data_IF_264743387977
#
_entry.id   IF_264743387977
#
_cell.length_a   1.000
_cell.length_b   1.000
_cell.length_c   1.000
_cell.angle_alpha   90.00
_cell.angle_beta   90.00
_cell.angle_gamma   90.00
#
_symmetry.space_group_name_H-M   'P 1'
#
loop_
_entity.id
_entity.type
_entity.pdbx_description
1 polymer ?
#
# COMPACT_ATOMS: atom_id res chain seq x y z
N UNK A 1 -1.71 -5.62 46.53
CA UNK A 1 -0.87 -6.46 45.03
C UNK A 1 -2.06 -7.09 44.12
N UNK A 2 -2.50 -7.71 44.89
CA UNK A 2 -4.01 -8.98 43.98
C UNK A 2 -5.02 -7.79 43.38
N UNK A 3 -5.62 -6.66 43.85
CA UNK A 3 -6.83 -6.09 43.26
C UNK A 3 -6.45 -5.25 41.92
N UNK A 4 -5.40 -4.84 42.00
CA UNK A 4 -4.81 -3.90 40.87
C UNK A 4 -4.73 -5.26 39.37
N UNK A 5 -4.89 -6.39 39.49
CA UNK A 5 -4.48 -7.28 38.59
C UNK A 5 -6.33 -7.87 37.91
N UNK A 6 -7.11 -7.78 38.26
CA UNK A 6 -8.58 -7.69 38.46
C UNK A 6 -8.90 -6.54 37.59
N UNK A 7 -8.64 -5.76 37.86
CA UNK A 7 -8.75 -4.55 36.85
C UNK A 7 -8.22 -4.37 35.59
N UNK A 8 -7.76 -4.63 35.15
CA UNK A 8 -6.68 -4.89 33.79
C UNK A 8 -7.36 -6.26 33.10
N UNK A 9 -8.49 -7.42 33.52
CA UNK A 9 -9.24 -7.59 33.03
C UNK A 9 -10.28 -7.49 32.32
N UNK A 10 -11.26 -6.03 32.34
CA UNK A 10 -12.48 -6.23 32.04
C UNK A 10 -11.97 -4.64 31.25
N UNK A 11 -11.31 -4.90 30.39
CA UNK A 11 -11.41 -4.33 29.09
C UNK A 11 -12.81 -3.70 28.42
N UNK A 12 -13.70 -2.40 28.34
CA UNK A 12 -15.17 -2.25 28.52
C UNK A 12 -14.78 -2.54 26.79
N UNK A 13 -16.08 -3.25 26.40
CA UNK A 13 -16.13 -3.77 25.19
C UNK A 13 -16.11 -2.46 24.44
N UNK A 14 -16.14 -2.24 23.27
CA UNK A 14 -16.02 -0.87 22.46
C UNK A 14 -17.78 -0.96 21.61
N UNK A 15 -18.15 0.40 22.06
CA UNK A 15 -19.78 0.23 21.54
C UNK A 15 -19.45 0.06 20.84
N UNK A 16 -20.78 -0.73 20.31
CA UNK A 16 -20.81 -1.03 18.50
C UNK A 16 -21.34 0.53 17.64
N UNK A 17 -20.74 0.58 16.54
CA UNK A 17 -20.88 1.70 15.95
C UNK A 17 -21.51 1.01 14.58
N UNK A 18 -22.53 1.95 14.07
CA UNK A 18 -22.96 1.69 12.61
C UNK A 18 -22.74 1.24 11.63
N UNK A 19 -20.88 1.76 11.48
CA UNK A 19 -19.70 1.29 10.76
C UNK A 19 -19.55 -0.16 11.08
N UNK A 20 -19.36 -0.64 12.14
CA UNK A 20 -19.04 -1.95 12.33
C UNK A 20 -19.84 -3.38 12.24
N UNK A 21 -21.72 -2.78 11.71
CA UNK A 21 -22.13 -3.29 11.72
C UNK A 21 -22.68 -3.62 10.02
N UNK A 22 -21.95 -2.74 9.54
CA UNK A 22 -21.97 -2.26 7.98
C UNK A 22 -20.76 -3.36 7.87
N UNK A 23 -19.44 -3.00 8.26
CA UNK A 23 -18.37 -3.51 7.54
C UNK A 23 -17.50 -3.60 8.73
N UNK A 24 -17.65 -4.93 9.35
CA UNK A 24 -16.71 -5.40 10.39
C UNK A 24 -15.21 -5.60 10.09
N UNK A 25 -14.29 -5.59 10.95
CA UNK A 25 -12.99 -5.97 10.00
C UNK A 25 -12.25 -6.09 9.34
N UNK A 26 -13.15 -7.85 8.89
CA UNK A 26 -12.56 -9.04 8.37
C UNK A 26 -13.19 -8.51 7.03
N UNK A 27 -14.19 -7.92 6.50
CA UNK A 27 -14.66 -7.61 5.24
C UNK A 27 -14.75 -6.27 5.04
N UNK A 28 -13.57 -5.63 5.68
CA UNK A 28 -12.56 -4.38 5.42
C UNK A 28 -11.59 -4.63 4.96
N UNK A 29 -11.10 -5.69 5.31
CA UNK A 29 -10.07 -6.29 4.38
C UNK A 29 -10.09 -6.41 2.88
N UNK A 30 -11.36 -7.12 2.74
CA UNK A 30 -11.94 -7.49 1.20
C UNK A 30 -11.96 -6.61 0.56
N UNK A 31 -13.15 -5.38 1.36
CA UNK A 31 -13.32 -4.52 0.74
C UNK A 31 -11.84 -3.83 0.21
N UNK A 32 -10.70 -3.38 0.72
CA UNK A 32 -9.50 -3.19 0.08
C UNK A 32 -8.77 -3.66 -0.77
N UNK A 33 -9.05 -4.93 -0.46
CA UNK A 33 -8.70 -6.24 -1.62
C UNK A 33 -9.18 -5.95 -2.97
N UNK A 34 -10.88 -5.86 -2.93
CA UNK A 34 -11.70 -5.43 -3.97
C UNK A 34 -11.14 -3.94 -4.39
N UNK A 35 -10.83 -3.26 -4.00
CA UNK A 35 -10.39 -1.72 -4.18
C UNK A 35 -9.10 -1.47 -4.97
N UNK A 36 -7.72 -2.44 -4.60
CA UNK A 36 -6.82 -2.69 -5.19
C UNK A 36 -7.08 -2.93 -6.59
N UNK A 37 -7.83 -4.64 -6.50
CA UNK A 37 -8.29 -4.99 -7.90
C UNK A 37 -9.16 -4.21 -9.21
N UNK A 38 -9.84 -3.00 -8.78
CA UNK A 38 -10.57 -1.98 -9.60
C UNK A 38 -9.41 -1.06 -9.81
N UNK A 39 -8.50 -0.81 -8.98
CA UNK A 39 -7.70 0.34 -9.62
C UNK A 39 -6.86 0.00 -10.37
N UNK A 40 -6.42 -1.17 -10.01
CA UNK A 40 -5.07 -1.92 -11.14
C UNK A 40 -5.95 -2.29 -12.56
N UNK A 41 -7.36 -2.73 -12.40
CA UNK A 41 -7.96 -2.29 -14.06
C UNK A 41 -8.16 -1.42 -14.16
N UNK A 42 -8.35 0.00 -13.84
CA UNK A 42 -8.66 1.04 -14.06
C UNK A 42 -7.08 1.93 -14.62
N UNK A 43 -6.37 1.41 -13.94
CA UNK A 43 -5.00 2.11 -14.20
C UNK A 43 -4.42 1.07 -16.06
N UNK A 44 -4.20 0.07 -15.81
CA UNK A 44 -4.38 -0.76 -17.04
C UNK A 44 -5.60 -0.11 -18.34
N UNK A 45 -6.31 0.04 -18.14
CA UNK A 45 -7.19 1.18 -19.33
C UNK A 45 -7.36 2.15 -19.26
N UNK A 46 -6.94 2.92 -18.28
CA UNK A 46 -6.51 4.38 -18.85
C UNK A 46 -5.32 4.81 -19.35
N UNK A 47 -4.01 4.03 -18.87
CA UNK A 47 -2.78 4.03 -19.69
C UNK A 47 -2.85 4.09 -21.03
N UNK A 48 -3.89 2.78 -21.04
CA UNK A 48 -3.82 2.08 -22.80
C UNK A 48 -4.86 3.36 -23.38
N UNK A 49 -5.37 3.81 -23.12
CA UNK A 49 -6.44 5.10 -23.25
C UNK A 49 -5.86 5.96 -23.91
N UNK A 50 -4.45 6.57 -23.36
CA UNK A 50 -3.28 7.60 -23.47
C UNK A 50 -2.37 6.83 -24.16
N UNK A 51 -2.19 5.90 -24.63
CA UNK A 51 -1.08 5.60 -25.53
C UNK A 51 0.04 4.99 -24.45
N UNK A 52 -0.52 4.60 -23.47
CA UNK A 52 0.96 4.08 -22.41
C UNK A 52 0.88 2.41 -22.62
N UNK A 53 2.15 1.95 -22.69
CA UNK A 53 1.95 0.50 -23.15
C UNK A 53 2.64 0.19 -21.77
N UNK A 54 1.65 0.21 -20.88
CA UNK A 54 1.93 -0.64 -19.37
C UNK A 54 2.58 -2.06 -19.71
N UNK A 55 2.58 -2.78 -20.78
CA UNK A 55 2.87 -4.17 -20.76
C UNK A 55 4.70 -4.18 -21.44
N UNK A 56 5.14 -2.77 -22.46
CA UNK A 56 6.35 -2.85 -22.40
C UNK A 56 7.12 -2.42 -20.71
N UNK A 57 6.42 -1.49 -19.81
CA UNK A 57 6.97 -0.93 -18.85
C UNK A 57 7.29 -2.51 -18.11
N UNK A 58 6.42 -3.66 -18.17
CA UNK A 58 6.37 -4.69 -17.26
C UNK A 58 6.81 -5.97 -18.07
N UNK A 59 7.87 -5.38 -19.22
CA UNK A 59 8.31 -6.36 -19.75
C UNK A 59 7.34 -7.68 -20.66
N UNK A 60 6.10 -7.83 -20.98
CA UNK A 60 5.12 -8.58 -21.68
C UNK A 60 5.27 -8.44 -22.83
N UNK A 61 5.32 -9.29 -23.48
CA UNK A 61 4.75 -9.43 -25.11
C UNK A 61 3.64 -9.85 -25.06
N UNK A 62 2.79 -8.69 -25.40
CA UNK A 62 1.40 -8.63 -25.50
C UNK A 62 1.23 -8.28 -27.34
N UNK A 63 0.22 -9.19 -28.13
CA UNK A 63 0.01 -8.76 -28.92
C UNK A 63 -1.27 -8.01 -29.17
N UNK A 64 -1.59 -6.44 -30.35
CA UNK A 64 -2.30 -5.91 -30.51
C UNK A 64 -3.85 -6.66 -30.22
N UNK A 65 -3.91 -7.57 -31.26
CA UNK A 65 -5.80 -8.75 -30.98
C UNK A 65 -5.27 -8.84 -29.75
N UNK A 66 -4.54 -9.39 -28.89
CA UNK A 66 -4.63 -9.62 -27.15
C UNK A 66 -4.83 -9.07 -26.78
N UNK A 67 -4.63 -7.46 -26.74
CA UNK A 67 -4.85 -6.57 -25.76
C UNK A 67 -6.69 -6.34 -25.36
N UNK A 68 -7.45 -6.17 -26.48
CA UNK A 68 -8.70 -6.30 -25.98
C UNK A 68 -9.83 -7.61 -25.07
N UNK A 69 -9.01 -8.90 -25.70
CA UNK A 69 -9.04 -10.19 -25.07
C UNK A 69 -8.29 -10.15 -23.16
N UNK A 70 -6.89 -9.14 -23.45
CA UNK A 70 -6.79 -8.98 -21.98
C UNK A 70 -7.65 -8.03 -21.15
N UNK A 71 -7.89 -7.23 -21.35
CA UNK A 71 -8.93 -5.86 -20.74
C UNK A 71 -10.63 -6.64 -20.38
N UNK A 72 -10.72 -7.57 -21.60
CA UNK A 72 -12.11 -8.54 -21.04
C UNK A 72 -12.05 -9.30 -19.89
N UNK A 73 -10.95 -10.33 -20.01
CA UNK A 73 -10.48 -11.38 -18.80
C UNK A 73 -9.83 -10.46 -17.15
N UNK A 74 -9.67 -9.55 -17.47
CA UNK A 74 -9.20 -8.55 -16.35
C UNK A 74 -10.27 -7.89 -16.13
N UNK A 75 -11.33 -7.51 -16.45
CA UNK A 75 -12.61 -6.73 -16.04
C UNK A 75 -13.62 -8.18 -15.61
N UNK A 76 -13.39 -9.25 -16.30
CA UNK A 76 -14.69 -10.47 -15.96
C UNK A 76 -13.99 -11.03 -14.72
N UNK A 77 -12.81 -10.89 -14.02
CA UNK A 77 -12.27 -11.55 -13.33
C UNK A 77 -12.37 -11.14 -12.43
N UNK A 78 -11.81 -9.34 -12.04
CA UNK A 78 -12.64 -8.48 -11.20
C UNK A 78 -13.89 -8.63 -10.65
N UNK A 79 -14.76 -8.23 -11.80
CA UNK A 79 -16.50 -8.68 -11.57
C UNK A 79 -16.30 -10.10 -10.77
N UNK A 80 -15.71 -10.62 -11.37
CA UNK A 80 -16.10 -12.27 -10.56
C UNK A 80 -15.83 -12.23 -8.91
N UNK A 81 -14.56 -11.36 -8.64
CA UNK A 81 -14.12 -11.16 -7.09
C UNK A 81 -15.26 -10.44 -6.47
N UNK A 82 -15.56 -9.24 -6.78
CA UNK A 82 -16.67 -8.18 -6.75
C UNK A 82 -17.67 -9.19 -6.42
N UNK A 83 -18.25 -9.41 -7.24
CA UNK A 83 -19.54 -10.23 -6.57
C UNK A 83 -19.52 -11.51 -5.65
N UNK A 84 -18.32 -12.25 -5.48
CA UNK A 84 -18.27 -13.14 -4.27
C UNK A 84 -17.73 -12.37 -2.94
N UNK A 85 -17.37 -11.24 -3.26
CA UNK A 85 -16.96 -10.54 -2.06
C UNK A 85 -18.03 -9.52 -1.64
N UNK A 86 -19.40 -9.17 -2.71
CA UNK A 86 -20.47 -8.36 -2.23
C UNK A 86 -21.50 -9.32 -1.53
N UNK A 87 -21.47 -10.67 -1.97
CA UNK A 87 -22.47 -11.48 -1.62
C UNK A 87 -22.28 -11.98 -0.06
N UNK A 88 -20.88 -12.22 0.34
CA UNK A 88 -20.10 -12.36 1.53
C UNK A 88 -20.45 -11.07 2.58
N UNK A 89 -20.52 -9.71 1.92
CA UNK A 89 -20.76 -8.75 2.86
C UNK A 89 -22.24 -8.30 2.98
N UNK A 90 -23.00 -8.84 2.20
CA UNK A 90 -24.62 -8.78 2.10
C UNK A 90 -25.18 -10.15 2.77
N UNK A 91 -24.42 -11.37 2.85
CA UNK A 91 -24.64 -12.51 3.82
C UNK A 91 -23.81 -12.01 5.13
N UNK A 92 -23.25 -11.51 5.67
CA UNK A 92 -23.14 -11.10 6.73
C UNK A 92 -24.36 -10.36 7.57
N UNK A 93 -24.39 -9.23 6.76
CA UNK A 93 -25.05 -7.79 7.17
C UNK A 93 -26.69 -8.70 7.50
N UNK A 94 -27.01 -9.20 6.66
CA UNK A 94 -28.60 -10.16 7.03
C UNK A 94 -27.80 -11.07 8.29
N UNK A 95 -26.54 -12.06 8.35
CA UNK A 95 -26.98 -12.40 9.78
C UNK A 95 -26.75 -11.72 10.67
N UNK A 96 -25.97 -10.41 10.66
CA UNK A 96 -26.33 -9.93 12.01
C UNK A 96 -27.20 -9.34 12.02
N UNK A 97 -28.31 -9.00 11.34
CA UNK A 97 -29.66 -8.27 11.64
C UNK A 97 -30.42 -9.06 12.00
N UNK A 98 -30.52 -10.72 11.42
CA UNK A 98 -31.38 -11.78 11.97
C UNK A 98 -30.87 -12.33 13.45
N UNK A 99 -29.35 -11.98 13.65
CA UNK A 99 -29.47 -12.24 15.18
C UNK A 99 -28.30 -13.89 15.39
N UNK A 100 -28.00 -14.06 13.74
CA UNK A 100 -27.17 -15.72 13.89
C UNK A 100 -25.94 -15.86 14.42
N UNK A 101 -25.73 -15.91 15.26
CA UNK A 101 -24.20 -15.72 16.47
C UNK A 101 -23.09 -17.48 15.56
N UNK A 102 -23.65 -17.86 14.80
CA UNK A 102 -22.78 -18.91 14.49
C UNK A 102 -21.36 -18.55 14.18
N UNK A 103 -20.26 -19.69 14.84
CA UNK A 103 -19.12 -19.01 14.58
C UNK A 103 -18.27 -19.48 13.32
N UNK A 104 -18.82 -20.51 12.55
CA UNK A 104 -18.88 -20.44 11.04
C UNK A 104 -18.78 -19.66 10.86
N UNK A 105 -19.75 -18.55 10.20
CA UNK A 105 -20.07 -17.72 9.27
C UNK A 105 -18.62 -16.70 9.79
N UNK A 106 -17.99 -16.29 10.53
CA UNK A 106 -16.85 -16.08 11.18
C UNK A 106 -15.43 -16.12 10.26
N UNK A 107 -15.54 -17.45 9.62
CA UNK A 107 -14.39 -18.32 8.96
C UNK A 107 -14.34 -17.70 7.29
N UNK A 108 -16.17 -17.48 6.97
CA UNK A 108 -16.65 -17.04 5.38
C UNK A 108 -15.81 -15.74 4.81
N UNK A 109 -15.37 -14.83 5.73
CA UNK A 109 -13.93 -13.87 5.06
C UNK A 109 -12.81 -14.70 4.82
N UNK A 110 -12.34 -15.09 5.80
CA UNK A 110 -10.92 -16.02 5.52
C UNK A 110 -11.10 -16.50 4.42
N UNK A 111 -12.28 -17.58 3.64
CA UNK A 111 -12.26 -18.36 2.73
C UNK A 111 -12.64 -17.44 0.97
N UNK A 112 -13.33 -16.26 1.42
CA UNK A 112 -13.05 -15.47 0.61
C UNK A 112 -11.40 -14.48 0.06
N UNK A 113 -11.50 -14.61 0.91
CA UNK A 113 -9.65 -14.01 0.94
C UNK A 113 -9.01 -15.06 0.30
N UNK A 114 -8.87 -16.05 0.79
CA UNK A 114 -8.34 -17.93 0.24
C UNK A 114 -8.47 -17.61 -0.88
N UNK A 115 -9.58 -17.65 -1.64
CA UNK A 115 -10.54 -17.86 -2.92
C UNK A 115 -9.90 -16.65 -3.62
N UNK A 116 -9.72 -15.18 -3.51
CA UNK A 116 -8.98 -14.19 -4.56
C UNK A 116 -7.45 -14.79 -4.48
N UNK A 117 -6.62 -15.01 -3.87
CA UNK A 117 -5.74 -15.60 -3.52
C UNK A 117 -5.30 -16.42 -4.65
N UNK A 118 -6.43 -17.36 -4.04
CA UNK A 118 -6.05 -19.20 -5.30
C UNK A 118 -6.45 -17.81 -6.89
N UNK A 119 -7.46 -17.61 -6.92
CA UNK A 119 -7.54 -16.69 -8.58
C UNK A 119 -6.37 -16.66 -9.07
N UNK A 120 -5.90 -15.67 -8.20
CA UNK A 120 -4.69 -14.83 -8.48
C UNK A 120 -3.27 -15.41 -8.89
N UNK A 121 -3.12 -16.85 -8.10
CA UNK A 121 -1.77 -17.14 -7.99
C UNK A 121 -1.56 -18.70 -8.77
N UNK A 122 -3.56 -19.39 -8.27
CA UNK A 122 -3.03 -21.07 -8.96
C UNK A 122 -3.41 -20.96 -9.91
N UNK A 123 -2.83 -21.94 -10.89
CA UNK A 123 -3.00 -22.16 -12.43
C UNK A 123 -1.69 -22.03 -13.14
N UNK A 124 -1.99 -22.63 -14.14
CA UNK A 124 -0.77 -23.53 -15.55
C UNK A 124 -0.53 -22.58 -16.13
N UNK A 125 -1.28 -21.09 -16.53
CA UNK A 125 -0.65 -20.35 -16.90
C UNK A 125 0.87 -19.66 -17.01
N UNK A 126 1.31 -19.16 -18.09
CA UNK A 126 2.66 -18.29 -17.69
C UNK A 126 2.43 -16.95 -16.80
N UNK A 127 1.62 -16.24 -16.90
CA UNK A 127 1.45 -14.91 -16.28
C UNK A 127 1.39 -15.58 -14.67
N UNK A 128 0.72 -16.40 -14.12
CA UNK A 128 0.54 -16.66 -12.97
C UNK A 128 1.85 -17.25 -12.55
N UNK A 129 2.70 -18.20 -13.23
CA UNK A 129 3.94 -18.53 -13.05
C UNK A 129 4.99 -17.75 -12.64
N UNK A 130 4.52 -16.45 -13.64
CA UNK A 130 5.59 -15.27 -13.34
C UNK A 130 5.23 -14.13 -12.12
N UNK A 131 3.81 -14.01 -12.22
CA UNK A 131 3.61 -13.41 -10.79
C UNK A 131 3.69 -13.96 -9.78
N UNK A 132 3.60 -15.73 -9.96
CA UNK A 132 3.94 -16.44 -8.16
C UNK A 132 5.42 -16.22 -8.12
N UNK A 133 6.43 -16.33 -8.72
CA UNK A 133 7.59 -16.40 -8.68
C UNK A 133 8.27 -14.79 -8.50
N UNK A 134 7.44 -13.99 -9.00
CA UNK A 134 7.88 -11.98 -8.60
C UNK A 134 7.65 -11.65 -7.29
N UNK A 135 5.96 -12.48 -6.77
CA UNK A 135 6.04 -12.66 -5.53
C UNK A 135 7.10 -13.62 -4.41
N UNK A 136 7.12 -14.97 -4.90
CA UNK A 136 7.91 -15.61 -3.93
C UNK A 136 9.34 -15.13 -3.80
N UNK A 137 9.85 -13.87 -4.64
CA UNK A 137 11.67 -12.94 -4.88
C UNK A 137 11.39 -12.05 -3.95
N UNK A 138 10.40 -11.22 -3.95
CA UNK A 138 10.03 -9.76 -3.50
C UNK A 138 9.91 -10.55 -1.67
N UNK A 139 9.33 -11.14 -1.65
CA UNK A 139 8.78 -11.68 -0.15
C UNK A 139 9.90 -11.93 0.43
N UNK A 140 11.38 -12.05 0.07
CA UNK A 140 12.61 -12.88 0.62
C UNK A 140 13.35 -11.70 0.78
N UNK A 141 12.86 -10.74 0.05
CA UNK A 141 14.01 -9.25 -0.17
C UNK A 141 14.76 -8.72 -1.01
N UNK A 142 14.74 -10.05 -1.96
CA UNK A 142 15.52 -10.13 -3.32
C UNK A 142 14.54 -9.21 -4.46
N UNK A 143 15.43 -8.81 -5.65
CA UNK A 143 14.79 -8.23 -6.57
C UNK A 143 15.80 -8.52 -7.92
N UNK A 144 14.59 -8.50 -9.07
CA UNK A 144 15.52 -8.83 -10.23
C UNK A 144 15.84 -8.02 -11.43
N UNK A 145 17.29 -7.76 -11.38
CA UNK A 145 17.28 -6.57 -12.61
C UNK A 145 16.53 -6.48 -13.74
N UNK A 146 16.46 -7.74 -14.29
CA UNK A 146 15.26 -7.65 -15.75
C UNK A 146 14.24 -7.22 -15.70
N UNK A 147 13.46 -7.66 -14.52
CA UNK A 147 12.15 -7.21 -14.13
C UNK A 147 11.79 -6.36 -12.55
N UNK A 148 13.28 -5.68 -12.81
CA UNK A 148 12.89 -4.10 -11.69
C UNK A 148 12.19 -3.64 -11.72
N UNK A 149 11.49 -3.37 -12.74
CA UNK A 149 9.88 -2.09 -12.23
C UNK A 149 8.88 -3.04 -12.04
N UNK A 150 8.80 -4.32 -12.32
CA UNK A 150 7.61 -5.33 -11.65
C UNK A 150 8.08 -5.43 -10.15
N UNK A 151 9.06 -5.82 -9.57
CA UNK A 151 9.08 -5.73 -8.52
C UNK A 151 9.43 -4.85 -7.39
N UNK A 152 9.36 -3.48 -8.13
CA UNK A 152 9.20 -2.57 -7.54
C UNK A 152 7.99 -1.75 -7.06
N UNK A 153 7.09 -1.97 -8.54
CA UNK A 153 5.53 -1.85 -8.24
C UNK A 153 4.61 -2.42 -7.30
N UNK A 154 5.39 -3.76 -7.12
CA UNK A 154 4.12 -4.70 -6.08
C UNK A 154 4.89 -4.43 -4.82
N UNK A 155 6.18 -4.29 -4.45
CA UNK A 155 6.30 -4.57 -3.61
C UNK A 155 6.32 -2.96 -3.03
N UNK A 156 6.35 -2.00 -3.47
CA UNK A 156 5.82 -0.68 -2.95
C UNK A 156 4.42 -0.28 -3.00
N UNK A 157 3.38 -1.52 -3.77
CA UNK A 157 2.19 -1.21 -3.42
C UNK A 157 2.02 -2.02 -2.06
N UNK A 158 2.95 -3.14 -1.14
CA UNK A 158 2.57 -4.21 -0.37
C UNK A 158 3.36 -3.03 0.75
N UNK A 159 3.93 -1.75 0.70
CA UNK A 159 4.34 -0.98 1.62
C UNK A 159 2.74 -0.01 2.15
N UNK A 160 1.86 -0.09 1.00
CA UNK A 160 0.84 0.79 1.61
C UNK A 160 -0.26 -0.25 1.95
N UNK A 161 0.08 -1.71 1.78
CA UNK A 161 -0.82 -2.48 2.25
C UNK A 161 -0.56 -2.99 3.90
N UNK A 162 0.51 -2.53 4.35
CA UNK A 162 1.10 -2.47 6.06
C UNK A 162 0.28 -2.72 6.86
N UNK A 163 -0.67 -1.85 6.93
CA UNK A 163 -2.11 -1.79 8.10
C UNK A 163 -2.93 -2.87 7.88
N UNK A 164 -3.14 -2.98 5.88
CA UNK A 164 -4.03 -4.06 5.55
C UNK A 164 -3.62 -5.47 6.33
N UNK A 165 -2.42 -5.72 5.98
CA UNK A 165 -1.90 -6.79 6.57
C UNK A 165 -1.67 -7.37 8.24
N UNK A 166 -1.75 -6.02 8.74
CA UNK A 166 -1.74 -6.10 10.37
C UNK A 166 -3.13 -6.01 10.81
N UNK A 167 -3.84 -5.78 10.12
CA UNK A 167 -5.89 -6.08 10.82
C UNK A 167 -5.86 -8.02 10.21
N UNK A 168 -5.37 -8.24 8.99
CA UNK A 168 -5.35 -9.66 8.53
C UNK A 168 -5.31 -10.18 9.93
N UNK A 169 -3.83 -10.20 10.40
CA UNK A 169 -3.36 -10.66 11.68
C UNK A 169 -4.28 -10.95 12.86
N UNK A 170 -4.44 -9.38 13.07
CA UNK A 170 -5.75 -8.80 14.17
C UNK A 170 -6.94 -10.20 14.13
N UNK A 171 -7.36 -10.22 13.02
CA UNK A 171 -8.58 -11.36 12.43
C UNK A 171 -8.39 -12.68 12.81
N UNK A 172 -6.93 -12.74 12.60
CA UNK A 172 -6.99 -14.42 12.31
C UNK A 172 -6.65 -14.64 13.86
N UNK A 173 -6.02 -13.24 14.71
CA UNK A 173 -6.17 -14.02 16.03
C UNK A 173 -7.45 -13.78 16.84
N UNK A 174 -8.02 -13.02 16.13
CA UNK A 174 -9.55 -12.78 16.92
C UNK A 174 -9.95 -13.80 16.70
N UNK A 175 -10.21 -14.57 15.66
CA UNK A 175 -10.65 -15.89 14.98
C UNK A 175 -10.46 -17.46 16.21
N UNK A 176 -9.01 -17.34 16.88
CA UNK A 176 -8.40 -17.98 17.43
C UNK A 176 -9.32 -17.38 19.51
N UNK A 177 -9.20 -16.32 19.39
CA UNK A 177 -9.34 -15.71 20.87
C UNK A 177 -10.78 -15.42 21.45
N UNK A 178 -11.65 -15.27 20.64
CA UNK A 178 -13.49 -14.82 20.46
C UNK A 178 -14.14 -15.15 19.49
N UNK A 179 -14.87 -13.87 19.23
CA UNK A 179 -15.75 -13.75 18.32
C UNK A 179 -14.83 -12.35 17.43
N UNK A 180 -15.25 -12.05 15.97
CA UNK A 180 -15.13 -11.19 15.26
C UNK A 180 -16.07 -10.72 15.36
N UNK A 181 -17.22 -11.38 15.33
CA UNK A 181 -18.69 -10.35 14.62
C UNK A 181 -19.02 -9.62 15.73
N UNK A 182 -19.93 -8.28 15.20
CA UNK A 182 -20.42 -7.33 15.90
C UNK A 182 -21.24 -8.18 16.34
N UNK A 183 -21.31 -8.00 18.05
CA UNK A 183 -22.57 -8.48 18.76
C UNK A 183 -23.52 -7.43 19.03
N UNK A 184 -25.13 -7.73 18.41
CA UNK A 184 -26.02 -6.53 18.21
C UNK A 184 -26.63 -6.53 19.78
N UNK A 185 -27.43 -7.64 20.51
CA UNK A 185 -27.57 -7.87 21.55
C UNK A 185 -26.91 -7.47 22.53
N UNK A 186 -25.87 -7.49 23.03
CA UNK A 186 -24.92 -6.96 23.82
C UNK A 186 -24.44 -5.61 23.48
N UNK A 187 -24.78 -4.92 22.31
CA UNK A 187 -24.23 -3.69 21.33
C UNK A 187 -22.60 -3.77 21.57
N UNK A 188 -22.06 -5.24 21.28
CA UNK A 188 -20.71 -5.29 21.68
C UNK A 188 -19.78 -5.26 20.51
N UNK A 189 -18.55 -4.80 19.94
CA UNK A 189 -17.85 -5.44 19.23
C UNK A 189 -16.07 -6.00 20.11
N UNK A 190 -16.20 -7.47 20.71
CA UNK A 190 -15.08 -7.70 20.94
C UNK A 190 -13.87 -8.03 20.47
N UNK A 191 -13.57 -7.31 19.27
CA UNK A 191 -11.98 -7.41 18.81
C UNK A 191 -11.16 -6.86 19.44
N UNK A 192 -10.75 -7.92 19.78
CA UNK A 192 -8.96 -7.79 20.69
C UNK A 192 -7.93 -7.73 19.88
N UNK A 193 -7.17 -6.63 20.05
CA UNK A 193 -6.48 -5.57 19.23
C UNK A 193 -5.24 -5.42 19.91
N UNK A 194 -5.42 -6.37 21.31
CA UNK A 194 -3.88 -6.57 22.13
C UNK A 194 -3.01 -7.56 21.38
N UNK A 195 -2.15 -7.21 20.49
CA UNK A 195 -0.93 -7.45 20.11
C UNK A 195 0.13 -7.30 20.59
N UNK A 196 1.27 -8.01 20.93
CA UNK A 196 2.06 -7.69 21.18
C UNK A 196 3.11 -6.63 20.27
N UNK A 197 3.55 -5.35 21.09
CA UNK A 197 3.83 -4.17 20.20
C UNK A 197 5.57 -4.37 19.65
N UNK A 198 5.88 -5.82 19.61
CA UNK A 198 7.22 -6.27 18.41
C UNK A 198 6.22 -6.67 17.13
N UNK A 199 5.02 -7.42 17.67
CA UNK A 199 4.64 -8.28 16.87
C UNK A 199 4.15 -7.00 15.56
N UNK A 200 3.34 -6.45 15.83
CA UNK A 200 2.74 -5.13 15.28
C UNK A 200 3.80 -4.22 14.71
N UNK A 201 4.85 -4.42 14.89
CA UNK A 201 6.04 -3.37 14.36
C UNK A 201 6.71 -4.39 13.40
N UNK A 202 6.98 -5.82 13.79
CA UNK A 202 7.52 -6.54 12.30
C UNK A 202 6.45 -6.78 11.45
N UNK A 203 5.10 -6.61 11.68
CA UNK A 203 4.19 -7.23 10.67
C UNK A 203 4.45 -5.51 9.69
N UNK A 204 3.75 -4.31 10.31
CA UNK A 204 4.36 -2.77 9.31
C UNK A 204 5.56 -2.62 8.86
N UNK A 205 6.48 -2.91 9.34
CA UNK A 205 7.93 -2.39 9.12
C UNK A 205 8.09 -3.87 7.92
N UNK A 206 7.60 -5.17 7.58
CA UNK A 206 8.13 -6.06 6.94
C UNK A 206 8.07 -5.64 5.44
N UNK A 207 7.30 -4.62 4.86
CA UNK A 207 7.38 -4.58 3.27
C UNK A 207 8.68 -3.34 2.98
N UNK A 208 8.65 -2.26 4.32
CA UNK A 208 9.38 -1.55 4.22
C UNK A 208 11.27 -2.00 4.56
N UNK A 209 10.76 -3.16 4.94
CA UNK A 209 12.46 -3.66 5.12
C UNK A 209 12.66 -4.51 3.57
N UNK A 210 11.66 -5.25 3.39
CA UNK A 210 11.86 -6.32 1.67
C UNK A 210 12.32 -4.88 0.84
N UNK A 211 11.88 -3.28 1.18
CA UNK A 211 12.00 -2.23 -0.17
C UNK A 211 13.70 -1.39 0.52
N UNK A 212 13.81 -1.83 1.39
CA UNK A 212 15.25 -1.23 2.28
C UNK A 212 16.27 -2.54 1.44
N UNK A 213 15.93 -3.81 1.66
CA UNK A 213 17.28 -4.77 1.09
C UNK A 213 17.41 -4.63 -0.30
N UNK A 214 16.04 -4.27 -0.80
CA UNK A 214 15.98 -4.37 -2.66
C UNK A 214 16.92 -3.14 -2.99
N UNK A 215 16.89 -2.21 -2.16
CA UNK A 215 17.67 -1.30 -2.38
C UNK A 215 19.25 -0.89 -2.41
N UNK A 216 19.45 -1.78 -1.85
CA UNK A 216 20.86 -1.99 -1.16
C UNK A 216 21.07 -3.09 -2.23
N UNK A 217 20.78 -4.14 -2.40
CA UNK A 217 20.96 -5.11 -3.19
C UNK A 217 21.28 -4.78 -5.30
N UNK A 218 20.36 -3.56 -5.42
CA UNK A 218 20.70 -2.63 -6.49
C UNK A 218 21.87 -1.58 -6.46
N UNK A 219 22.09 -0.73 -5.20
CA UNK A 219 23.38 -0.31 -4.87
C UNK A 219 24.86 -1.07 -4.80
N UNK A 220 24.45 -2.49 -4.23
CA UNK A 220 25.94 -3.46 -4.89
C UNK A 220 26.13 -3.68 -6.06
N UNK A 221 24.85 -4.49 -6.98
CA UNK A 221 24.85 -4.92 -8.36
C UNK A 221 25.35 -3.17 -9.08
N UNK A 222 25.15 -1.98 -8.75
CA UNK A 222 25.51 -1.19 -9.84
C UNK A 222 27.26 -1.05 -9.20
N UNK A 223 28.04 -1.98 -8.91
CA UNK A 223 29.26 -1.71 -8.32
C UNK A 223 29.64 -0.48 -7.00
N UNK A 224 28.51 -0.43 -6.45
CA UNK A 224 28.44 1.04 -5.49
C UNK A 224 28.60 1.98 -6.38
N UNK A 225 28.43 2.51 -7.33
CA UNK A 225 28.60 3.39 -7.92
C UNK A 225 27.21 4.72 -8.25
N UNK A 226 25.86 4.06 -7.99
CA UNK A 226 24.56 4.69 -8.15
C UNK A 226 24.14 4.81 -7.03
N UNK A 227 24.91 5.97 -6.46
CA UNK A 227 24.12 6.09 -5.16
C UNK A 227 22.76 6.62 -4.89
N UNK A 228 22.46 6.58 -6.11
CA UNK A 228 21.06 7.25 -5.94
C UNK A 228 19.82 5.53 -5.09
N UNK A 229 20.69 4.59 -5.34
CA UNK A 229 19.81 3.87 -4.77
C UNK A 229 20.25 2.87 -3.32
N UNK A 230 21.23 3.83 -3.10
CA UNK A 230 21.58 4.43 -1.56
C UNK A 230 20.96 5.48 -0.89
N UNK A 231 20.46 5.85 -1.48
CA UNK A 231 19.73 7.21 -0.82
C UNK A 231 18.14 6.44 -0.87
N UNK A 232 17.77 5.61 -1.70
CA UNK A 232 16.78 4.66 -1.77
C UNK A 232 16.63 4.03 -0.41
N UNK A 233 17.66 3.60 0.15
CA UNK A 233 17.77 2.67 1.30
C UNK A 233 17.63 3.33 2.79
N UNK A 234 18.26 4.88 2.14
CA UNK A 234 18.22 5.42 3.61
C UNK A 234 16.54 6.12 4.00
N UNK A 235 16.19 6.90 2.94
CA UNK A 235 14.66 6.72 2.37
C UNK A 235 13.63 5.96 3.48
N UNK A 236 14.31 4.46 3.16
CA UNK A 236 13.38 3.12 4.24
C UNK A 236 13.73 3.09 5.11
N UNK A 237 15.07 3.46 5.52
CA UNK A 237 15.43 3.39 7.23
C UNK A 237 15.02 4.37 7.64
N UNK A 238 14.64 5.42 7.57
CA UNK A 238 13.78 6.82 8.16
C UNK A 238 12.31 5.88 8.21
N UNK A 239 12.06 5.10 8.23
CA UNK A 239 10.13 5.36 8.23
C UNK A 239 10.44 4.16 9.13
N UNK A 240 11.24 3.23 9.75
CA UNK A 240 11.89 2.42 10.74
C UNK A 240 11.72 3.37 12.05
N UNK A 241 12.46 4.63 11.90
CA UNK A 241 12.70 5.14 13.27
C UNK A 241 10.90 5.95 13.70
N UNK A 242 9.91 6.26 12.98
CA UNK A 242 8.95 6.64 13.92
C UNK A 242 8.45 5.17 14.35
N UNK A 243 8.49 3.71 14.15
CA UNK A 243 8.00 2.60 14.29
C UNK A 243 8.74 2.15 15.99
N UNK A 244 10.01 2.16 15.98
CA UNK A 244 10.68 2.49 17.16
C UNK A 244 10.65 3.32 18.10
N UNK A 245 10.46 4.78 18.61
CA UNK A 245 9.84 5.24 18.72
C UNK A 245 8.54 4.91 19.43
N UNK A 246 7.66 4.63 18.61
CA UNK A 246 6.12 4.11 18.91
C UNK A 246 6.19 2.86 19.77
N UNK A 247 6.69 2.33 19.79
CA UNK A 247 7.10 1.19 20.57
C UNK A 247 7.46 1.76 22.10
N UNK A 248 8.75 2.03 22.51
CA UNK A 248 9.33 2.69 23.28
C UNK A 248 7.83 3.52 23.93
N UNK A 249 7.69 4.28 23.10
CA UNK A 249 6.09 5.34 23.67
C UNK A 249 4.86 4.62 24.55
N UNK A 250 4.98 3.69 24.19
CA UNK A 250 3.86 2.41 24.38
C UNK A 250 4.37 1.47 25.95
N UNK A 251 5.70 1.47 25.63
CA UNK A 251 5.86 0.68 27.28
C UNK A 251 6.66 1.60 28.00
N UNK A 252 6.76 3.07 27.77
CA UNK A 252 6.81 4.02 28.57
C UNK A 252 5.41 4.27 29.95
N UNK A 253 6.27 4.29 30.73
CA UNK A 253 4.78 4.85 32.00
C UNK A 253 4.44 6.42 31.44
N UNK A 254 2.92 6.43 31.61
CA UNK A 254 2.63 8.48 30.87
C UNK A 254 2.66 9.60 32.19
N UNK A 255 3.51 10.59 31.51
CA UNK A 255 3.66 12.06 32.76
C UNK A 255 5.17 12.09 32.81
N UNK A 256 6.24 11.79 32.27
CA UNK A 256 7.92 11.91 32.39
C UNK A 256 7.74 12.87 31.22
N UNK A 257 8.59 14.14 31.44
CA UNK A 257 9.39 15.07 30.55
C UNK A 257 9.49 14.48 29.21
N UNK A 258 10.62 13.46 29.32
CA UNK A 258 11.75 12.55 28.74
C UNK A 258 10.11 11.99 27.96
N UNK A 259 8.61 11.71 28.27
CA UNK A 259 8.08 11.21 27.42
C UNK A 259 7.87 12.29 26.20
N UNK A 260 7.17 13.54 27.03
CA UNK A 260 7.25 14.67 26.09
C UNK A 260 8.00 14.63 24.84
N UNK A 261 9.16 15.20 25.11
CA UNK A 261 10.32 14.78 24.24
C UNK A 261 10.42 14.01 23.30
N UNK A 262 9.96 12.63 23.93
CA UNK A 262 10.21 11.63 22.55
C UNK A 262 9.14 11.82 21.80
N UNK A 263 7.63 12.40 22.23
CA UNK A 263 6.56 11.89 21.34
C UNK A 263 7.09 13.50 20.48
N UNK A 264 7.55 14.88 20.74
CA UNK A 264 8.08 15.61 19.34
C UNK A 264 9.28 14.92 18.87
N UNK A 265 10.12 13.72 19.19
CA UNK A 265 11.01 13.19 18.37
C UNK A 265 10.26 12.35 17.23
N UNK A 266 9.39 11.39 17.91
CA UNK A 266 8.66 10.69 17.34
C UNK A 266 7.47 11.62 16.05
N UNK A 267 7.17 12.46 16.15
CA UNK A 267 6.63 13.71 14.98
C UNK A 267 7.76 14.19 14.21
N UNK A 268 8.63 14.58 14.54
CA UNK A 268 10.12 15.41 13.70
C UNK A 268 10.42 14.12 13.22
N UNK A 269 10.55 12.51 13.51
CA UNK A 269 10.70 11.32 12.65
C UNK A 269 9.46 11.01 11.32
N UNK A 270 8.06 11.07 11.86
CA UNK A 270 7.24 11.19 10.69
C UNK A 270 7.52 12.48 9.78
N UNK A 271 7.79 13.47 10.19
CA UNK A 271 8.05 14.63 9.58
C UNK A 271 9.37 14.29 7.88
N UNK A 272 10.15 14.05 8.65
CA UNK A 272 11.86 13.98 7.96
C UNK A 272 11.06 12.59 6.88
N UNK A 273 10.72 11.72 7.76
CA UNK A 273 10.19 10.19 6.91
C UNK A 273 9.47 11.02 5.45
N UNK A 274 8.17 11.87 5.66
CA UNK A 274 7.54 12.00 4.85
C UNK A 274 7.92 12.47 4.12
N UNK A 275 8.60 14.25 4.23
CA UNK A 275 9.13 14.83 3.54
C UNK A 275 10.10 14.37 2.66
N UNK A 276 11.06 13.38 2.95
CA UNK A 276 12.00 12.33 1.97
C UNK A 276 11.26 11.86 1.29
N UNK A 277 10.08 11.25 1.54
CA UNK A 277 9.07 10.53 0.34
C UNK A 277 8.61 11.50 -0.36
N UNK A 278 7.94 12.33 -0.26
CA UNK A 278 7.70 13.44 -0.97
C UNK A 278 8.77 14.10 -1.96
N UNK A 279 10.04 14.57 -1.79
CA UNK A 279 10.85 14.45 -2.71
C UNK A 279 11.75 13.88 -3.76
N UNK A 280 11.24 12.50 -3.19
CA UNK A 280 11.72 11.21 -3.83
C UNK A 280 10.33 10.98 -4.78
N UNK A 281 9.24 11.02 -4.52
CA UNK A 281 8.21 10.68 -5.70
C UNK A 281 8.13 11.90 -6.69
N UNK A 282 8.25 12.72 -6.25
CA UNK A 282 8.06 14.18 -6.69
C UNK A 282 9.50 14.40 -8.08
N UNK A 283 10.79 14.26 -7.44
CA UNK A 283 12.06 14.51 -8.01
C UNK A 283 12.56 13.36 -8.77
N UNK A 284 12.20 12.17 -8.00
CA UNK A 284 12.99 10.85 -8.72
C UNK A 284 11.94 10.04 -9.57
N UNK A 285 10.65 9.39 -8.82
CA UNK A 285 9.54 8.53 -9.41
C UNK A 285 9.36 9.14 -10.58
N UNK A 286 8.55 10.46 -10.88
CA UNK A 286 7.99 11.10 -11.39
C UNK A 286 8.63 12.44 -12.62
N UNK A 287 9.89 12.30 -12.22
CA UNK A 287 11.22 13.16 -12.51
C UNK A 287 10.65 14.46 -13.23
N UNK A 288 10.17 14.84 -12.22
CA UNK A 288 9.71 16.33 -12.10
C UNK A 288 10.85 17.52 -11.76
N UNK A 289 11.11 18.53 -12.46
CA UNK A 289 12.19 19.41 -11.98
C UNK A 289 11.88 20.35 -10.76
N UNK A 290 10.58 20.63 -9.76
CA UNK A 290 9.94 21.00 -8.99
C UNK A 290 11.40 21.58 -8.39
N UNK A 291 11.74 20.79 -7.70
CA UNK A 291 12.92 21.59 -6.70
C UNK A 291 14.20 21.85 -7.67
N UNK A 292 14.99 21.55 -8.53
CA UNK A 292 15.76 21.60 -9.13
C UNK A 292 15.58 23.08 -9.94
N UNK A 293 14.53 23.49 -10.46
CA UNK A 293 13.73 24.78 -10.75
C UNK A 293 13.61 25.87 -9.85
N UNK A 294 13.43 25.23 -8.51
CA UNK A 294 13.05 26.10 -7.48
C UNK A 294 14.68 26.78 -7.24
N UNK A 295 15.79 25.99 -7.73
CA UNK A 295 17.24 26.42 -6.85
C UNK A 295 18.26 26.81 -8.10
N UNK A 296 17.54 26.61 -9.59
CA UNK A 296 18.26 27.35 -10.87
C UNK A 296 17.40 28.43 -11.52
N UNK A 297 16.19 28.76 -11.37
CA UNK A 297 15.33 29.55 -11.78
C UNK A 297 14.76 29.64 -12.73
N UNK A 298 14.34 28.47 -13.39
CA UNK A 298 13.60 27.58 -14.29
C UNK A 298 12.25 28.25 -14.08
N UNK A 299 12.04 28.24 -15.11
CA UNK A 299 10.44 28.31 -15.30
C UNK A 299 9.38 26.98 -15.08
N UNK A 300 9.81 26.07 -15.19
CA UNK A 300 9.31 24.81 -15.82
C UNK A 300 9.06 23.92 -14.32
N UNK A 301 7.76 23.83 -13.53
CA UNK A 301 8.12 22.96 -12.31
C UNK A 301 8.04 21.35 -13.17
N UNK A 302 7.16 21.35 -13.97
CA UNK A 302 6.96 19.46 -14.82
C UNK A 302 8.34 19.36 -15.26
N UNK A 303 8.38 18.00 -16.01
CA UNK A 303 9.24 17.50 -17.01
C UNK A 303 8.48 18.00 -18.35
N UNK A 304 9.38 18.08 -20.12
CA UNK A 304 9.13 18.30 -20.64
C UNK A 304 8.05 17.65 -21.48
N UNK A 305 8.21 16.47 -21.66
CA UNK A 305 7.44 14.88 -21.95
C UNK A 305 6.02 14.71 -21.30
N UNK A 306 5.41 14.48 -21.66
CA UNK A 306 3.87 14.29 -20.51
C UNK A 306 3.07 13.46 -21.66
N UNK A 307 2.66 12.57 -21.20
CA UNK A 307 1.69 11.46 -22.45
C UNK A 307 0.60 12.29 -21.62
N UNK A 308 0.05 12.25 -20.22
CA UNK A 308 -1.70 13.06 -20.37
C UNK A 308 -1.44 14.33 -20.36
N UNK A 309 -2.31 14.75 -21.83
CA UNK A 309 -2.13 15.54 -22.14
C UNK A 309 -3.16 16.96 -21.50
N UNK A 310 -3.39 16.70 -19.90
CA UNK A 310 -3.71 17.71 -19.06
C UNK A 310 -2.85 18.27 -17.93
N UNK A 311 -2.07 18.90 -17.94
CA UNK A 311 -1.02 19.49 -16.84
C UNK A 311 -1.65 19.47 -15.48
N UNK A 312 -3.27 19.61 -15.21
CA UNK A 312 -3.84 19.68 -14.15
C UNK A 312 -3.91 18.01 -13.27
N UNK A 313 -3.58 17.44 -14.28
CA UNK A 313 -3.48 15.77 -13.26
C UNK A 313 -2.71 15.83 -12.70
N UNK A 314 -1.07 16.30 -13.10
CA UNK A 314 0.18 16.20 -12.34
C UNK A 314 0.11 17.38 -10.94
N UNK A 315 -0.62 18.27 -11.63
CA UNK A 315 -0.38 19.08 -10.07
C UNK A 315 -1.56 18.59 -8.70
N UNK A 316 -2.57 18.08 -9.29
CA UNK A 316 -3.67 16.89 -8.54
C UNK A 316 -2.81 15.85 -8.00
N UNK A 317 -2.35 15.45 -8.65
CA UNK A 317 -1.24 14.63 -8.15
C UNK A 317 0.00 14.49 -6.93
N UNK A 318 0.35 16.08 -7.34
CA UNK A 318 1.36 16.50 -6.28
C UNK A 318 0.65 16.92 -5.07
N UNK A 319 -0.36 17.76 -5.37
CA UNK A 319 -1.18 18.05 -3.62
C UNK A 319 -1.97 16.76 -3.08
N UNK A 320 -2.32 16.21 -4.11
CA UNK A 320 -2.45 14.71 -2.66
C UNK A 320 -1.75 13.39 -2.06
N UNK A 321 -0.25 13.96 -3.33
CA UNK A 321 0.44 12.85 -2.46
C UNK A 321 0.88 13.49 -1.15
N UNK A 322 1.61 14.85 -1.24
CA UNK A 322 1.61 15.66 0.14
C UNK A 322 0.99 15.31 0.98
N UNK A 323 -0.72 15.45 1.09
CA UNK A 323 -1.75 15.71 2.10
C UNK A 323 -1.70 14.22 2.53
N UNK A 324 -2.00 13.00 1.77
CA UNK A 324 -2.18 12.23 2.25
C UNK A 324 -0.61 11.92 3.07
N UNK A 325 0.48 11.75 2.49
CA UNK A 325 1.77 11.80 3.20
C UNK A 325 2.29 12.40 4.12
N UNK A 326 1.56 13.53 4.84
CA UNK A 326 1.39 13.96 5.81
C UNK A 326 0.43 13.94 6.74
N UNK A 327 -0.79 12.99 6.19
CA UNK A 327 -1.83 12.95 7.34
C UNK A 327 -1.21 12.00 8.50
N UNK A 328 -0.64 11.60 8.69
CA UNK A 328 -0.42 10.84 10.06
C UNK A 328 0.16 11.94 11.00
N UNK A 329 0.62 12.92 10.86
CA UNK A 329 1.75 13.64 11.50
C UNK A 329 -0.04 14.87 12.00
N UNK A 330 -1.41 14.33 11.37
CA UNK A 330 -2.24 14.84 12.27
C UNK A 330 -3.15 14.10 13.36
N UNK A 331 -1.80 13.86 13.62
CA UNK A 331 -2.43 12.91 15.31
C UNK A 331 -2.10 13.73 16.47
N UNK A 332 -1.56 15.04 15.99
CA UNK A 332 -1.23 16.34 16.74
C UNK A 332 -2.41 17.28 17.46
N UNK A 333 -3.17 16.93 16.07
CA UNK A 333 -4.82 17.85 16.53
C UNK A 333 -5.31 16.69 17.00
N UNK A 334 -5.91 17.48 18.29
CA UNK A 334 -7.51 16.35 19.13
C UNK A 334 -8.41 15.93 17.92
N UNK A 335 -9.27 17.04 16.92
CA UNK A 335 -10.00 15.92 16.33
C UNK A 335 -9.66 15.02 15.41
N UNK A 336 -8.38 15.62 14.23
CA UNK A 336 -8.37 14.38 13.59
C UNK A 336 -7.75 13.53 14.41
N UNK A 337 -7.05 13.05 15.63
CA UNK A 337 -6.59 12.10 16.06
C UNK A 337 -7.85 11.37 16.66
N UNK A 338 -8.98 12.05 17.19
CA UNK A 338 -10.61 11.15 17.54
C UNK A 338 -10.93 10.56 16.41
N UNK A 339 -11.34 11.40 15.46
CA UNK A 339 -11.98 10.74 14.13
C UNK A 339 -11.54 10.03 13.04
N UNK A 340 -10.14 10.42 12.60
CA UNK A 340 -9.14 9.37 11.55
C UNK A 340 -8.88 8.40 12.37
N UNK A 341 -7.95 8.08 13.66
CA UNK A 341 -6.86 7.32 14.16
C UNK A 341 -7.33 7.02 15.14
N UNK A 342 -8.63 7.70 15.94
CA UNK A 342 -9.11 6.72 16.97
C UNK A 342 -10.67 6.06 16.62
N UNK A 343 -11.06 6.22 15.53
CA UNK A 343 -12.51 5.71 15.00
C UNK A 343 -11.72 4.54 14.16
N UNK A 344 -12.95 3.74 14.11
CA UNK A 344 -13.02 2.35 12.84
C UNK A 344 -13.18 2.68 11.81
N UNK A 345 -14.32 3.88 11.28
CA UNK A 345 -14.18 4.64 10.47
C UNK A 345 -13.01 5.15 9.27
N UNK A 346 -12.53 5.72 10.56
CA UNK A 346 -12.00 6.93 10.29
C UNK A 346 -10.38 5.84 9.56
N UNK A 347 -9.62 5.14 10.67
CA UNK A 347 -8.71 4.29 10.30
C UNK A 347 -8.91 3.71 9.02
N UNK A 348 -10.27 3.36 8.84
CA UNK A 348 -10.51 2.15 6.99
C UNK A 348 -10.28 3.31 5.91
N UNK A 349 -11.11 4.61 6.60
CA UNK A 349 -10.52 5.47 5.32
C UNK A 349 -9.03 6.50 5.65
N UNK A 350 -8.08 5.86 6.18
CA UNK A 350 -7.22 6.67 5.78
C UNK A 350 -6.16 5.18 5.58
N UNK A 351 -6.74 3.95 5.38
CA UNK A 351 -6.17 3.09 4.56
C UNK A 351 -6.98 2.94 3.14
N UNK A 352 -7.98 3.56 2.93
CA UNK A 352 -8.93 3.51 1.26
C UNK A 352 -7.47 4.64 0.71
N UNK A 353 -7.19 5.52 1.52
CA UNK A 353 -6.38 7.31 0.91
C UNK A 353 -5.17 6.94 0.68
N UNK A 354 -4.86 5.51 1.49
CA UNK A 354 -3.00 5.18 1.29
C UNK A 354 -2.70 4.83 -0.10
N UNK A 355 -4.27 3.81 -0.23
CA UNK A 355 -4.14 2.98 -1.13
C UNK A 355 -4.08 3.48 -2.69
N UNK A 356 -5.21 4.99 -2.47
CA UNK A 356 -5.33 5.39 -3.85
C UNK A 356 -4.35 6.41 -3.46
N UNK A 357 -3.74 7.06 -3.23
CA UNK A 357 -2.38 7.47 -3.36
C UNK A 357 -1.11 7.07 -3.78
N UNK A 358 -1.17 5.87 -3.73
CA UNK A 358 -0.22 4.83 -4.06
C UNK A 358 -0.64 4.83 -5.73
N UNK A 359 -2.06 4.64 -5.69
CA UNK A 359 -2.36 4.65 -7.62
C UNK A 359 -2.85 5.59 -8.14
N UNK A 360 -2.38 6.93 -7.30
CA UNK A 360 -2.11 8.06 -8.21
C UNK A 360 -0.54 8.07 -8.45
N UNK A 361 0.34 7.27 -7.91
CA UNK A 361 1.46 7.39 -7.60
C UNK A 361 1.93 6.52 -8.99
N UNK A 362 1.02 5.26 -8.83
CA UNK A 362 1.44 4.55 -10.18
C UNK A 362 1.75 4.90 -11.43
N UNK A 363 0.75 5.83 -11.80
CA UNK A 363 0.02 6.47 -13.39
C UNK A 363 1.12 7.35 -13.67
N UNK A 364 1.86 8.04 -12.95
CA UNK A 364 2.94 8.93 -13.44
C UNK A 364 3.96 7.98 -12.96
N UNK A 365 4.74 7.07 -12.80
CA UNK A 365 5.62 6.44 -12.43
C UNK A 365 5.22 5.06 -13.31
N UNK A 366 4.49 4.76 -13.75
CA UNK A 366 3.89 4.00 -14.73
C UNK A 366 4.49 4.62 -16.36
N UNK A 367 3.98 5.85 -16.60
CA UNK A 367 4.41 7.08 -17.56
C UNK A 367 5.99 7.01 -17.89
N UNK A 368 6.35 7.82 -16.48
CA UNK A 368 8.08 7.64 -16.34
C UNK A 368 8.81 6.62 -16.88
N UNK A 369 8.13 5.62 -16.47
CA UNK A 369 9.41 4.49 -17.07
C UNK A 369 9.37 3.86 -18.63
N UNK A 370 7.71 3.93 -18.94
CA UNK A 370 7.13 4.04 -20.14
C UNK A 370 8.55 5.14 -21.04
N UNK A 371 8.29 6.34 -20.64
CA UNK A 371 8.99 7.39 -21.83
C UNK A 371 10.41 6.82 -21.56
N UNK A 372 11.18 6.61 -20.16
CA UNK A 372 12.67 6.01 -20.03
C UNK A 372 12.87 4.68 -21.00
N UNK A 373 11.72 3.87 -21.24
CA UNK A 373 12.02 2.85 -22.30
C UNK A 373 11.88 3.29 -23.76
N UNK A 374 11.21 4.13 -23.96
CA UNK A 374 10.62 4.52 -24.89
C UNK A 374 12.68 5.19 -25.82
N UNK A 375 12.97 6.32 -25.06
CA UNK A 375 13.98 6.73 -25.31
C UNK A 375 15.32 6.02 -25.46
N UNK A 376 15.53 5.08 -24.76
CA UNK A 376 16.78 3.70 -24.35
C UNK A 376 16.37 3.36 -26.02
N UNK A 377 15.35 2.94 -26.32
CA UNK A 377 15.17 1.80 -27.82
C UNK A 377 15.84 2.97 -28.80
N UNK A 378 15.42 4.26 -28.93
CA UNK A 378 15.59 5.07 -29.60
C UNK A 378 17.35 5.42 -30.11
N UNK A 379 17.97 5.74 -28.83
CA UNK A 379 19.03 5.66 -28.85
C UNK A 379 19.96 4.54 -29.50
N UNK A 380 19.30 3.61 -28.86
CA UNK A 380 19.93 2.24 -29.49
C UNK A 380 19.96 1.59 -30.89
N UNK A 381 18.89 2.32 -31.43
CA UNK A 381 18.57 2.66 -33.05
C UNK A 381 19.33 3.35 -33.93
N UNK A 382 19.64 4.73 -32.82
CA UNK A 382 20.78 5.51 -33.65
C UNK A 382 22.37 4.83 -33.69
N UNK A 383 22.51 4.27 -32.46
CA UNK A 383 24.12 3.15 -32.42
C UNK A 383 23.99 1.94 -33.33
N UNK A 384 23.07 1.43 -33.78
CA UNK A 384 22.68 0.15 -34.82
C UNK A 384 22.96 0.63 -36.14
N UNK A 385 22.07 2.04 -36.26
CA UNK A 385 22.32 2.67 -37.44
C UNK A 385 23.71 3.51 -37.92
N UNK A 386 24.97 4.16 -36.98
CA UNK A 386 25.79 4.37 -37.61
C UNK A 386 27.04 3.32 -37.49
N UNK A 387 26.31 2.15 -36.99
CA UNK A 387 27.53 0.92 -37.21
C UNK A 387 27.61 0.18 -38.69
N UNK A 388 26.63 0.62 -39.52
CA UNK A 388 26.42 0.21 -41.02
C UNK A 388 27.09 1.17 -42.00
N UNK A 389 28.19 1.84 -41.61
CA UNK A 389 29.31 1.94 -42.74
C UNK A 389 30.45 2.52 -42.11
N UNK A 390 31.02 0.80 -42.13
CA UNK A 390 32.98 1.07 -41.90
C UNK A 390 32.52 -0.48 -42.60
#
# INVERSE_FOLDING_TARGET
>A
MSTSKKEKSEKEAEQLSIFDIFLCLPYRIIALLNMGLWLWYFCVRVCLSHNIDIFQVLKLQVSQQDLLKIQSRTLDFTLSITAVSFCSVAGCILFNIQGYQWKAIEFIPLIVILYIILRLFYGRSPNKRRLTQTVRRILIGNIDMDFRSNDILLTDTLTSYSKVMLDFIIYLLSLRRGSVLPNIETQTVSINRDINAVLEMAIISYPILIRFNQCLSEYHFSGNRNKLHLYNSIKYCTGLLPLLIRIYLQASTPHNKLQTIITHLWYLSLFIHSLFGLIWDISIDWNFQMFSTTLSGQSELLRTKLMFNVKLYYYLAIIIDTCLRFVWIGRFNGYLNHHLFQRESGYFLLQCLEIFRRWVWLFIKVETEFLKTMNADVENTYEMGDIKYT
#
